data_IF_956917775202
#
_entry.id   IF_956917775202
#
_cell.length_a   1.000
_cell.length_b   1.000
_cell.length_c   1.000
_cell.angle_alpha   90.00
_cell.angle_beta   90.00
_cell.angle_gamma   90.00
#
_symmetry.space_group_name_H-M   'P 1'
#
loop_
_entity.id
_entity.type
_entity.pdbx_description
1 polymer ?
#
# COMPACT_ATOMS: atom_id res chain seq x y z
N UNK A 1 20.83 11.82 -21.56
CA UNK A 1 20.17 10.78 -20.65
C UNK A 1 18.74 10.45 -21.23
N UNK A 2 18.38 9.44 -21.97
CA UNK A 2 17.17 9.38 -22.53
C UNK A 2 16.35 8.82 -21.56
N UNK A 3 15.36 10.10 -20.68
CA UNK A 3 14.54 9.42 -19.77
C UNK A 3 13.20 8.67 -20.51
N UNK A 4 13.66 7.32 -21.00
CA UNK A 4 12.06 6.73 -21.66
C UNK A 4 11.25 6.35 -21.02
N UNK A 5 10.24 6.96 -21.05
CA UNK A 5 9.25 6.59 -20.21
C UNK A 5 8.79 5.19 -20.21
N UNK A 6 8.25 4.84 -19.15
CA UNK A 6 7.56 3.02 -18.79
C UNK A 6 6.63 2.94 -19.85
N UNK A 7 5.81 3.66 -20.06
CA UNK A 7 4.77 3.33 -21.33
C UNK A 7 5.42 3.16 -22.80
N UNK A 8 6.37 3.87 -23.73
CA UNK A 8 6.47 4.17 -24.47
C UNK A 8 7.27 2.72 -25.10
N UNK A 9 7.37 2.56 -26.35
CA UNK A 9 7.94 1.60 -27.68
C UNK A 9 9.41 1.60 -26.97
N UNK A 10 9.81 -0.08 -26.52
CA UNK A 10 11.07 -0.12 -26.23
C UNK A 10 12.39 -0.36 -27.20
N UNK A 11 13.64 0.56 -26.63
CA UNK A 11 14.24 1.02 -27.76
C UNK A 11 14.94 -0.26 -28.44
N UNK A 12 14.77 -1.51 -27.94
CA UNK A 12 15.61 -3.05 -28.29
C UNK A 12 14.99 -3.52 -29.78
N UNK A 13 13.76 -2.34 -30.22
CA UNK A 13 13.14 -2.93 -31.58
C UNK A 13 12.40 -3.32 -31.28
N UNK A 14 12.04 -4.21 -30.43
CA UNK A 14 10.79 -5.27 -30.40
C UNK A 14 8.93 -5.51 -30.67
N UNK A 15 9.19 -3.88 -30.88
CA UNK A 15 7.71 -3.25 -30.75
C UNK A 15 6.75 -3.12 -29.14
N UNK A 16 7.43 -3.92 -27.69
CA UNK A 16 6.95 -3.84 -26.91
C UNK A 16 6.92 -2.64 -26.18
N UNK A 17 5.94 -2.04 -25.08
CA UNK A 17 6.20 -1.18 -24.37
C UNK A 17 7.43 -1.94 -23.57
N UNK A 18 8.31 -0.57 -22.85
CA UNK A 18 9.49 -0.46 -22.62
C UNK A 18 9.49 -1.59 -21.27
N UNK A 19 8.20 -1.34 -20.36
CA UNK A 19 7.54 -2.18 -19.07
C UNK A 19 7.94 -3.61 -19.10
N UNK A 20 7.38 -3.73 -20.02
CA UNK A 20 7.50 -5.20 -20.52
C UNK A 20 8.24 -5.80 -21.14
N UNK A 21 9.63 -5.43 -21.37
CA UNK A 21 10.45 -5.71 -22.37
C UNK A 21 12.33 -5.89 -21.71
N UNK A 22 12.69 -4.43 -21.97
CA UNK A 22 13.91 -4.08 -21.46
C UNK A 22 13.65 -3.52 -20.30
N UNK A 23 13.06 -3.43 -19.81
CA UNK A 23 13.06 -2.60 -17.88
C UNK A 23 13.43 -3.43 -16.96
N UNK A 24 13.37 -4.60 -17.06
CA UNK A 24 14.20 -5.46 -16.01
C UNK A 24 15.44 -5.63 -15.79
N UNK A 25 15.91 -5.88 -17.27
CA UNK A 25 17.37 -5.76 -17.84
C UNK A 25 17.93 -4.73 -18.05
N UNK A 26 17.61 -3.54 -17.98
CA UNK A 26 18.65 -2.81 -17.48
C UNK A 26 18.34 -2.01 -15.72
N UNK A 27 17.29 -2.94 -15.08
CA UNK A 27 17.82 -2.25 -13.87
C UNK A 27 18.66 -3.26 -13.30
N UNK A 28 18.42 -4.31 -13.63
CA UNK A 28 19.41 -5.27 -13.36
C UNK A 28 21.00 -4.94 -13.77
N UNK A 29 21.25 -4.24 -14.91
CA UNK A 29 22.42 -3.95 -15.48
C UNK A 29 23.02 -2.94 -14.54
N UNK A 30 22.23 -1.67 -14.18
CA UNK A 30 22.05 -0.39 -13.55
C UNK A 30 22.81 -1.03 -12.00
N UNK A 31 22.07 -2.35 -11.25
CA UNK A 31 22.33 -2.93 -10.10
C UNK A 31 23.69 -3.44 -10.11
N UNK A 32 23.86 -4.07 -11.37
CA UNK A 32 25.50 -4.78 -11.52
C UNK A 32 26.59 -3.60 -11.56
N UNK A 33 26.14 -2.81 -12.69
CA UNK A 33 27.48 -1.09 -12.27
C UNK A 33 27.53 -0.76 -11.33
N UNK A 34 26.62 -0.41 -10.48
CA UNK A 34 26.85 0.29 -9.06
C UNK A 34 27.44 -0.42 -8.32
N UNK A 35 27.67 -1.92 -8.10
CA UNK A 35 28.69 -3.02 -7.86
C UNK A 35 30.00 -2.77 -8.32
N UNK A 36 30.26 -2.77 -9.38
CA UNK A 36 31.16 -2.25 -9.91
C UNK A 36 32.62 -1.56 -10.31
N UNK A 37 31.40 0.08 -9.78
CA UNK A 37 32.18 1.06 -9.32
C UNK A 37 32.73 1.60 -8.41
N UNK A 38 33.09 0.68 -7.32
CA UNK A 38 33.31 0.43 -6.06
C UNK A 38 34.71 -0.42 -5.94
N UNK A 39 35.33 -0.97 -7.33
CA UNK A 39 36.34 -1.71 -7.35
C UNK A 39 37.63 -1.41 -7.66
N UNK A 40 37.99 0.24 -7.55
CA UNK A 40 39.38 0.89 -7.38
C UNK A 40 39.97 1.01 -6.61
N UNK A 41 40.05 1.04 -5.18
CA UNK A 41 40.99 1.57 -4.56
C UNK A 41 41.96 0.10 -3.80
N UNK A 42 43.05 0.18 -4.42
CA UNK A 42 44.37 -0.41 -3.23
C UNK A 42 44.88 -1.43 -2.40
N UNK A 43 44.69 -2.52 -3.33
CA UNK A 43 45.74 -3.62 -2.98
C UNK A 43 46.25 -3.95 -1.43
N UNK A 44 46.40 -5.44 -1.43
CA UNK A 44 47.08 -6.00 -0.31
C UNK A 44 46.02 -6.48 1.13
N UNK A 45 45.82 -7.62 0.87
CA UNK A 45 46.14 -9.24 2.21
C UNK A 45 45.81 -10.18 1.49
N UNK A 46 46.94 -11.56 2.12
CA UNK A 46 46.58 -12.68 1.65
C UNK A 46 45.82 -13.62 1.85
N UNK A 47 45.17 -14.84 1.11
CA UNK A 47 43.80 -15.25 1.57
C UNK A 47 44.16 -16.45 2.59
N UNK A 48 43.37 -16.76 3.73
CA UNK A 48 42.90 -17.80 4.26
C UNK A 48 41.83 -18.15 4.11
N UNK A 49 41.87 -19.46 3.85
CA UNK A 49 40.58 -20.72 4.14
C UNK A 49 39.85 -20.88 4.87
N UNK A 50 38.45 -21.37 4.39
CA UNK A 50 37.69 -21.96 5.70
C UNK A 50 37.37 -21.85 6.86
N UNK A 51 35.79 -21.86 7.49
CA UNK A 51 34.94 -22.15 7.59
C UNK A 51 33.78 -22.22 7.39
N UNK A 52 32.82 -23.13 7.58
CA UNK A 52 31.69 -23.23 7.45
C UNK A 52 30.43 -22.65 8.34
N UNK A 53 29.54 -22.19 8.03
CA UNK A 53 28.20 -22.47 8.85
C UNK A 53 27.76 -21.27 9.88
N UNK A 54 26.57 -20.99 9.82
CA UNK A 54 25.34 -20.60 10.90
C UNK A 54 24.56 -19.17 10.25
N UNK A 55 23.34 -19.19 9.98
CA UNK A 55 22.11 -18.72 10.20
C UNK A 55 21.51 -17.21 11.13
N UNK A 56 20.92 -16.58 10.52
CA UNK A 56 19.78 -16.08 11.17
C UNK A 56 20.42 -15.22 12.15
N UNK A 57 20.46 -13.90 12.64
CA UNK A 57 19.19 -13.66 13.35
C UNK A 57 19.51 -11.91 13.42
N UNK A 58 18.34 -11.18 13.42
CA UNK A 58 17.99 -10.12 13.30
C UNK A 58 17.96 -9.18 14.96
N UNK A 59 18.47 -7.94 15.29
CA UNK A 59 18.10 -7.27 16.40
C UNK A 59 17.51 -6.22 16.46
N UNK A 60 15.92 -6.48 16.85
CA UNK A 60 15.21 -4.94 17.28
C UNK A 60 15.93 -4.75 19.20
N UNK A 61 16.22 -3.56 18.87
CA UNK A 61 16.08 -2.66 20.46
C UNK A 61 14.61 -2.01 20.54
N UNK A 62 14.03 -2.57 21.63
CA UNK A 62 13.09 -1.90 22.38
C UNK A 62 13.16 -0.57 22.82
N UNK A 63 12.81 0.23 22.97
CA UNK A 63 12.74 1.47 24.14
C UNK A 63 11.32 2.12 23.73
N UNK A 64 10.45 1.69 25.03
CA UNK A 64 9.04 2.56 25.47
C UNK A 64 9.02 3.85 25.79
N UNK A 65 8.11 4.73 25.78
CA UNK A 65 7.29 4.80 27.02
C UNK A 65 6.68 6.13 26.59
N UNK A 66 4.91 5.78 26.04
CA UNK A 66 3.83 6.13 26.34
C UNK A 66 3.80 8.25 26.29
N UNK A 67 3.17 8.66 25.49
CA UNK A 67 2.03 9.39 25.72
C UNK A 67 0.67 9.87 24.96
N UNK A 68 -0.52 10.00 25.72
CA UNK A 68 -1.69 10.32 24.80
C UNK A 68 -2.83 9.35 24.43
N UNK A 69 -3.69 8.97 25.55
CA UNK A 69 -4.85 8.71 25.84
C UNK A 69 -6.00 8.99 24.58
N UNK A 70 -6.21 8.54 23.43
CA UNK A 70 -7.04 9.07 22.48
C UNK A 70 -7.57 7.55 21.98
N UNK A 71 -8.67 7.08 22.26
CA UNK A 71 -9.53 5.90 21.24
C UNK A 71 -8.11 4.98 20.97
N UNK A 72 -7.93 4.25 21.62
CA UNK A 72 -7.73 2.51 21.38
C UNK A 72 -8.65 1.70 20.65
N UNK A 73 -9.12 2.21 19.36
CA UNK A 73 -9.91 1.11 17.92
C UNK A 73 -9.06 0.87 17.44
N UNK A 74 -8.53 -0.67 17.85
CA UNK A 74 -8.57 -1.99 17.45
C UNK A 74 -7.69 -2.11 16.24
N UNK A 75 -6.90 -0.88 15.85
CA UNK A 75 -5.45 -1.11 14.70
C UNK A 75 -4.55 -1.89 14.95
N UNK A 76 -3.95 -1.74 16.11
CA UNK A 76 -3.03 -2.89 16.73
C UNK A 76 -3.10 -4.05 17.43
N UNK A 77 -4.46 -4.55 17.24
CA UNK A 77 -5.13 -5.87 17.45
C UNK A 77 -5.33 -6.96 16.40
N UNK A 78 -5.43 -6.49 15.20
CA UNK A 78 -5.61 -6.57 13.77
C UNK A 78 -4.68 -7.40 13.36
N UNK A 79 -4.79 -8.20 12.77
CA UNK A 79 -3.58 -8.43 11.67
C UNK A 79 -3.76 -8.08 10.43
N UNK A 80 -2.21 -7.47 10.21
CA UNK A 80 -2.55 -6.85 8.61
C UNK A 80 -1.26 -7.60 7.94
N UNK A 81 -1.53 -8.58 6.61
CA UNK A 81 -0.99 -8.88 6.07
C UNK A 81 0.39 -8.30 5.07
N UNK A 82 -0.21 -6.62 4.59
CA UNK A 82 1.18 -5.39 4.53
C UNK A 82 1.07 -4.11 5.61
N UNK A 83 1.87 -3.72 5.57
CA UNK A 83 2.08 -2.20 6.55
C UNK A 83 1.58 -1.19 5.84
N UNK A 84 1.30 -1.38 4.67
CA UNK A 84 0.43 0.22 3.70
C UNK A 84 -1.02 -0.12 3.73
N UNK A 85 -1.36 -1.29 4.13
CA UNK A 85 -2.85 -1.30 4.61
C UNK A 85 -2.94 -0.79 5.67
N UNK A 86 -1.95 -1.29 6.98
CA UNK A 86 -2.32 -0.32 8.08
C UNK A 86 -2.14 0.68 8.16
N UNK A 87 -1.09 1.46 7.90
CA UNK A 87 -0.52 2.88 7.26
C UNK A 87 -2.19 3.57 7.12
N UNK A 88 -2.37 2.99 5.53
CA UNK A 88 -3.65 3.80 5.04
C UNK A 88 -5.11 3.80 6.17
N UNK A 89 -5.09 2.45 7.22
CA UNK A 89 -6.25 2.90 8.46
C UNK A 89 -5.65 3.74 9.33
N UNK A 90 -4.41 3.69 9.59
CA UNK A 90 -4.00 4.28 10.61
C UNK A 90 -4.38 5.70 10.22
N UNK A 91 -3.89 6.56 9.41
CA UNK A 91 -4.05 7.87 8.64
C UNK A 91 -5.55 8.12 8.36
N UNK A 92 -5.82 7.66 7.42
CA UNK A 92 -7.24 8.27 7.09
C UNK A 92 -8.67 7.51 7.92
N UNK A 93 -8.71 6.65 7.91
CA UNK A 93 -10.19 6.47 9.00
C UNK A 93 -10.33 7.61 10.45
N UNK A 94 -9.03 7.93 10.89
CA UNK A 94 -9.63 8.95 12.14
C UNK A 94 -9.76 9.94 11.96
N UNK A 95 -9.28 10.29 10.12
CA UNK A 95 -9.54 11.28 9.76
C UNK A 95 -11.25 11.60 9.45
N UNK A 96 -11.44 10.62 8.62
CA UNK A 96 -12.62 10.17 8.12
C UNK A 96 -14.04 9.97 9.20
N UNK A 97 -13.79 9.17 10.63
CA UNK A 97 -14.44 9.07 11.56
C UNK A 97 -14.48 10.92 12.40
N UNK A 98 -13.86 12.11 12.19
CA UNK A 98 -13.66 13.08 12.85
C UNK A 98 -14.70 13.81 11.52
N UNK A 99 -14.51 13.84 11.17
CA UNK A 99 -15.10 14.88 9.70
C UNK A 99 -16.51 14.35 9.92
N UNK A 100 -17.01 12.84 9.77
CA UNK A 100 -18.35 12.26 9.42
C UNK A 100 -19.21 12.33 10.62
N UNK A 101 -18.09 12.75 11.92
CA UNK A 101 -18.81 12.18 13.11
C UNK A 101 -19.25 10.90 13.36
N UNK A 102 -18.66 9.78 13.29
CA UNK A 102 -18.95 8.52 13.71
C UNK A 102 -18.82 7.86 14.82
N UNK A 103 -19.44 7.33 15.19
CA UNK A 103 -19.77 6.28 16.49
C UNK A 103 -18.22 5.56 16.49
N UNK A 104 -17.74 4.85 17.77
CA UNK A 104 -16.72 4.33 18.29
C UNK A 104 -17.26 2.83 17.36
N UNK A 105 -18.81 1.99 16.97
CA UNK A 105 -19.29 1.22 16.11
C UNK A 105 -18.85 1.37 14.78
N UNK A 106 -19.25 1.97 14.01
CA UNK A 106 -19.31 2.77 12.96
C UNK A 106 -17.95 2.84 12.40
N UNK A 107 -16.91 3.58 13.07
CA UNK A 107 -15.59 3.74 12.95
C UNK A 107 -14.66 2.27 12.77
N UNK A 108 -14.86 1.53 14.10
CA UNK A 108 -14.49 -0.07 13.99
C UNK A 108 -15.44 -0.83 12.93
N UNK A 109 -16.20 -0.28 12.22
CA UNK A 109 -16.86 -0.98 11.25
C UNK A 109 -16.10 -0.94 9.81
N UNK A 110 -16.02 0.16 10.01
CA UNK A 110 -15.08 1.08 8.67
C UNK A 110 -13.46 0.20 8.64
N UNK A 111 -12.86 0.28 10.14
CA UNK A 111 -11.37 -0.46 10.40
C UNK A 111 -11.95 -2.35 9.94
N UNK A 112 -12.92 -2.60 10.37
CA UNK A 112 -13.05 -4.08 9.92
C UNK A 112 -13.40 -4.53 8.67
N UNK A 113 -14.06 -3.35 7.83
CA UNK A 113 -14.57 -3.70 6.41
C UNK A 113 -12.85 -3.64 5.92
N UNK A 114 -12.06 -2.61 6.00
CA UNK A 114 -10.82 -2.48 4.99
C UNK A 114 -9.71 -3.39 5.82
N UNK A 115 -9.46 -3.83 6.66
CA UNK A 115 -8.75 -5.17 7.22
C UNK A 115 -9.35 -6.75 6.41
N UNK A 116 -10.56 -6.55 6.86
CA UNK A 116 -11.09 -8.09 5.59
C UNK A 116 -10.87 -7.76 4.50
N UNK A 117 -11.05 -6.64 3.74
CA UNK A 117 -10.52 -6.47 1.89
C UNK A 117 -9.38 -6.43 2.18
N UNK A 118 -8.68 -5.69 2.19
CA UNK A 118 -6.82 -6.00 2.92
C UNK A 118 -6.57 -7.12 2.39
N UNK A 119 -7.26 -8.27 4.10
CA UNK A 119 -6.57 -9.25 3.71
C UNK A 119 -6.35 -10.61 2.66
N UNK A 120 -8.40 -9.59 2.42
CA UNK A 120 -8.34 -11.01 0.99
C UNK A 120 -8.00 -10.72 -0.25
N UNK A 121 -7.90 -9.32 -0.47
CA UNK A 121 -7.96 -9.37 -1.84
C UNK A 121 -6.24 -8.51 -2.13
N UNK A 122 -5.71 -8.21 -1.27
CA UNK A 122 -3.81 -8.07 -1.19
C UNK A 122 -3.94 -6.86 -2.09
N UNK A 123 -5.19 -5.49 -2.31
CA UNK A 123 -4.79 -4.51 -3.08
C UNK A 123 -3.61 -3.80 -3.36
N UNK A 124 -2.72 -3.96 -3.95
CA UNK A 124 -1.31 -3.08 -4.34
C UNK A 124 -1.99 -1.56 -5.26
N UNK A 125 -1.78 -0.73 -4.01
CA UNK A 125 -1.41 0.39 -4.58
C UNK A 125 -0.53 1.61 -4.39
N UNK A 126 0.04 2.73 -5.38
CA UNK A 126 1.57 3.23 -5.21
C UNK A 126 1.03 4.68 -3.51
N UNK A 127 -0.23 5.02 -3.83
CA UNK A 127 -0.99 5.99 -2.73
C UNK A 127 -1.88 5.73 -2.18
N UNK A 128 -2.15 6.17 -1.06
CA UNK A 128 -3.42 6.16 -0.42
C UNK A 128 -4.54 6.30 -0.70
N UNK A 129 -4.59 7.56 -1.10
CA UNK A 129 -5.98 8.32 -1.60
C UNK A 129 -7.02 7.66 -2.26
N UNK A 130 -6.56 6.68 -3.33
CA UNK A 130 -7.73 6.04 -4.00
C UNK A 130 -8.85 4.96 -3.25
N UNK A 131 -8.07 4.45 -2.00
CA UNK A 131 -9.09 4.26 -1.20
C UNK A 131 -9.38 4.78 0.01
N UNK A 132 -8.05 5.86 0.63
CA UNK A 132 -9.12 6.34 0.89
C UNK A 132 -10.04 6.94 0.77
N UNK A 133 -10.09 7.38 -0.24
CA UNK A 133 -11.58 8.60 -0.77
C UNK A 133 -12.37 7.21 -0.76
N UNK A 134 -12.50 5.92 -1.29
CA UNK A 134 -13.49 4.98 -1.25
C UNK A 134 -13.78 4.72 -0.05
N UNK A 135 -13.21 4.33 0.90
CA UNK A 135 -13.46 4.54 2.51
C UNK A 135 -14.35 5.55 2.84
N UNK A 136 -14.01 6.75 2.26
CA UNK A 136 -14.83 7.96 2.67
C UNK A 136 -16.40 8.54 1.82
N UNK A 137 -16.20 7.48 0.74
CA UNK A 137 -17.44 7.52 -0.02
C UNK A 137 -18.13 6.97 0.41
N UNK A 138 -18.19 5.49 1.28
CA UNK A 138 -18.81 4.52 2.00
C UNK A 138 -19.65 5.22 3.09
N UNK A 139 -18.69 5.66 3.63
CA UNK A 139 -19.15 6.41 4.58
C UNK A 139 -20.22 7.72 4.49
N UNK A 140 -19.99 8.61 3.33
CA UNK A 140 -20.44 9.43 3.15
C UNK A 140 -22.26 9.01 2.46
N UNK A 141 -22.02 7.40 1.98
CA UNK A 141 -23.46 7.54 1.17
C UNK A 141 -23.93 6.63 2.46
N UNK A 142 -23.32 6.05 3.73
CA UNK A 142 -23.92 5.28 4.70
C UNK A 142 -24.99 6.76 5.08
N UNK A 143 -24.51 7.56 5.15
CA UNK A 143 -25.06 8.85 6.16
C UNK A 143 -26.38 9.40 5.25
N UNK A 144 -26.48 9.23 3.42
CA UNK A 144 -27.50 9.51 2.93
C UNK A 144 -26.79 11.19 2.34
N UNK A 145 -25.51 11.03 2.60
CA UNK A 145 -24.69 12.59 1.79
C UNK A 145 -24.81 12.24 0.73
N UNK A 146 -24.92 12.81 -0.49
CA UNK A 146 -24.96 12.89 -1.94
C UNK A 146 -23.62 13.71 -2.51
N UNK A 147 -22.07 12.93 -1.93
CA UNK A 147 -20.46 13.67 -2.81
C UNK A 147 -20.48 13.34 -3.87
N UNK A 148 -19.97 14.51 -4.91
CA UNK A 148 -19.18 13.89 -6.23
C UNK A 148 -18.34 13.43 -5.74
N UNK A 149 -17.88 12.27 -6.88
CA UNK A 149 -16.58 11.33 -7.07
C UNK A 149 -15.56 12.24 -7.69
N UNK A 150 -15.74 13.00 -8.24
CA UNK A 150 -14.80 14.24 -8.87
C UNK A 150 -14.31 14.88 -7.93
N UNK A 151 -15.53 15.82 -6.60
CA UNK A 151 -14.92 15.63 -5.70
C UNK A 151 -14.21 15.41 -4.72
N UNK A 152 -14.41 14.20 -4.30
CA UNK A 152 -14.07 13.24 -3.64
C UNK A 152 -12.84 12.92 -4.00
N UNK A 153 -12.01 12.66 -5.86
CA UNK A 153 -11.43 12.52 -6.15
C UNK A 153 -9.86 13.33 -5.80
N UNK A 154 -10.52 15.03 -6.49
CA UNK A 154 -9.42 15.99 -5.99
C UNK A 154 -9.15 16.14 -3.95
N UNK A 155 -10.22 15.86 -3.60
CA UNK A 155 -9.68 15.76 -2.01
C UNK A 155 -8.78 14.83 -1.82
N UNK A 156 -8.66 13.76 -2.24
CA UNK A 156 -7.59 12.57 -2.46
C UNK A 156 -6.13 12.47 -2.70
N UNK A 157 -6.18 14.09 -3.91
CA UNK A 157 -5.32 13.93 -5.23
C UNK A 157 -4.93 12.77 -5.46
N UNK A 158 -6.04 12.28 -5.88
CA UNK A 158 -6.48 10.68 -7.38
C UNK A 158 -7.46 11.57 -8.12
N UNK A 159 -6.96 10.52 -9.30
CA UNK A 159 -7.86 10.86 -10.67
C UNK A 159 -9.44 10.34 -10.16
N UNK A 160 -10.36 11.05 -10.89
CA UNK A 160 -11.57 10.20 -10.60
C UNK A 160 -11.51 8.79 -10.99
N UNK A 161 -11.25 8.20 -11.86
CA UNK A 161 -10.96 7.08 -12.67
C UNK A 161 -10.96 6.18 -11.61
N UNK A 162 -9.13 6.66 -10.82
CA UNK A 162 -8.30 5.82 -9.96
C UNK A 162 -9.58 5.90 -8.87
N UNK A 163 -10.25 6.74 -8.18
CA UNK A 163 -11.00 6.80 -7.04
C UNK A 163 -12.77 5.72 -7.69
N UNK A 164 -12.88 5.85 -9.06
CA UNK A 164 -14.32 4.90 -8.98
C UNK A 164 -13.63 3.51 -9.18
N UNK A 165 -12.42 3.27 -9.98
CA UNK A 165 -12.35 2.07 -9.55
C UNK A 165 -12.08 1.14 -8.27
N UNK A 166 -11.61 2.47 -7.14
CA UNK A 166 -10.84 1.64 -5.73
C UNK A 166 -12.59 1.35 -4.96
N UNK A 167 -13.62 2.44 -5.76
CA UNK A 167 -15.06 2.54 -5.03
C UNK A 167 -15.45 0.98 -5.40
N UNK A 168 -15.59 0.86 -7.00
CA UNK A 168 -16.36 -0.23 -7.12
C UNK A 168 -16.03 -1.39 -6.63
N UNK A 169 -14.32 -1.69 -6.37
CA UNK A 169 -13.85 -2.62 -5.54
C UNK A 169 -14.21 -3.08 -4.23
N UNK A 170 -13.88 -1.81 -3.66
CA UNK A 170 -14.32 -2.00 -2.29
C UNK A 170 -16.01 -2.51 -2.18
N UNK A 171 -16.82 -1.88 -2.38
CA UNK A 171 -18.40 -2.16 -2.50
C UNK A 171 -18.57 -3.62 -2.89
N UNK A 172 -17.93 -3.79 -4.36
CA UNK A 172 -18.11 -5.07 -4.54
C UNK A 172 -18.23 -6.55 -3.91
N UNK A 173 -16.65 -5.58 -3.02
CA UNK A 173 -16.38 -7.05 -2.17
C UNK A 173 -17.16 -6.89 -0.65
N UNK A 174 -17.68 -5.77 -0.20
CA UNK A 174 -19.02 -5.42 0.59
C UNK A 174 -20.17 -6.10 0.22
N UNK A 175 -20.74 -6.39 -0.72
CA UNK A 175 -21.68 -6.95 -0.64
C UNK A 175 -21.35 -8.50 -1.17
N UNK A 176 -20.16 -8.34 -1.64
CA UNK A 176 -19.98 -10.41 -1.44
C UNK A 176 -19.77 -11.30 -0.02
N UNK A 177 -19.54 -10.02 0.36
CA UNK A 177 -19.63 -10.61 2.27
C UNK A 177 -21.10 -10.54 3.15
N UNK A 178 -21.86 -9.80 2.19
CA UNK A 178 -23.07 -9.48 3.04
C UNK A 178 -23.82 -10.69 2.85
N UNK A 179 -23.87 -10.84 1.22
CA UNK A 179 -24.49 -12.58 0.70
C UNK A 179 -23.42 -13.84 1.45
N UNK A 180 -22.24 -14.04 1.86
CA UNK A 180 -21.83 -14.85 2.66
C UNK A 180 -22.04 -15.08 3.83
N UNK A 181 -22.40 -14.41 4.86
CA UNK A 181 -22.93 -14.09 6.02
C UNK A 181 -24.42 -14.17 5.73
N UNK A 182 -25.11 -14.43 4.71
CA UNK A 182 -26.23 -14.84 5.08
C UNK A 182 -26.85 -16.56 4.78
N UNK A 183 -25.74 -17.34 4.28
CA UNK A 183 -25.83 -18.15 3.29
C UNK A 183 -25.64 -19.36 4.25
N UNK A 184 -25.30 -19.18 5.72
CA UNK A 184 -25.02 -20.20 6.57
C UNK A 184 -25.78 -20.39 7.98
#
# INVERSE_FOLDING_TARGET
MINLGRNEPCHCGSGKKYKKCCLEKDRQQQRNVRVATSVEVITNRRPVSAVSTVSKTSPAPQVAEQTSQKSALNLTEMTWEHDMHRELAESAIPSIAEEYKLTEEETSGLISLWNSYSNSEAPRYRKPGGFAGALEYVTATKQGSTISQSELAAKHDVSATTLSKSIGQLSEFAEKTSLTSQSV
#
